data_IF_760568899012
#
_entry.id   IF_760568899012
#
_cell.length_a   1.000
_cell.length_b   1.000
_cell.length_c   1.000
_cell.angle_alpha   90.00
_cell.angle_beta   90.00
_cell.angle_gamma   90.00
#
_symmetry.space_group_name_H-M   'P 1'
#
loop_
_entity.id
_entity.type
_entity.pdbx_description
1 polymer ?
#
# COMPACT_ATOMS: atom_id res chain seq x y z
N UNK A 1 -2.68 -19.30 -8.98
CA UNK A 1 -2.76 -17.86 -7.95
C UNK A 1 -4.06 -17.29 -7.71
N UNK A 2 -4.53 -17.16 -6.94
CA UNK A 2 -5.81 -15.95 -6.35
C UNK A 2 -5.36 -14.60 -5.73
N UNK A 3 -5.83 -13.79 -5.59
CA UNK A 3 -5.82 -12.01 -5.01
C UNK A 3 -6.90 -11.81 -4.58
N UNK A 4 -6.16 -11.24 -2.98
CA UNK A 4 -6.88 -10.71 -2.55
C UNK A 4 -6.77 -9.16 -1.92
N UNK A 5 -7.72 -8.05 -1.84
CA UNK A 5 -7.52 -6.87 -1.83
C UNK A 5 -7.12 -6.67 -0.10
N UNK A 6 -5.98 -6.19 0.62
CA UNK A 6 -5.18 -6.14 1.86
C UNK A 6 -5.66 -5.29 2.28
N UNK A 7 -5.21 -3.84 1.66
CA UNK A 7 -5.44 -2.52 2.35
C UNK A 7 -5.82 -1.89 1.17
N UNK A 8 -6.86 -0.57 1.95
CA UNK A 8 -7.16 0.40 0.33
C UNK A 8 -7.16 1.75 1.53
N UNK A 9 -6.80 2.22 0.65
CA UNK A 9 -6.78 4.29 1.67
C UNK A 9 -8.10 5.33 1.49
N UNK A 10 -8.62 4.24 0.07
CA UNK A 10 -9.76 4.99 -0.25
C UNK A 10 -9.92 6.57 -0.43
N UNK A 11 -8.96 7.00 -0.70
CA UNK A 11 -8.84 8.53 -1.26
C UNK A 11 -8.01 9.25 -0.02
N UNK A 12 -7.08 9.13 1.05
CA UNK A 12 -6.58 10.01 2.10
C UNK A 12 -6.26 11.42 1.43
N UNK A 13 -6.45 12.03 2.38
CA UNK A 13 -5.56 13.57 1.76
C UNK A 13 -4.82 13.47 3.02
N UNK A 14 -3.03 13.64 2.32
CA UNK A 14 -1.78 14.47 3.46
C UNK A 14 -2.37 15.92 3.57
N UNK A 15 -1.94 16.40 4.73
CA UNK A 15 -1.74 17.82 5.18
C UNK A 15 -0.16 17.82 4.96
N UNK A 16 -0.15 19.38 5.06
CA UNK A 16 1.88 19.47 5.07
C UNK A 16 2.13 19.17 6.38
N UNK A 17 1.35 19.47 7.53
CA UNK A 17 1.82 19.01 8.85
C UNK A 17 2.41 17.46 8.77
N UNK A 18 1.54 16.61 8.29
CA UNK A 18 1.43 15.43 8.10
C UNK A 18 3.02 14.91 7.47
N UNK A 19 2.89 15.42 6.69
CA UNK A 19 4.38 15.07 5.30
C UNK A 19 5.66 15.84 6.12
N UNK A 20 5.85 17.06 7.26
CA UNK A 20 6.73 17.18 7.49
C UNK A 20 6.81 16.49 8.76
N UNK A 21 6.34 15.25 9.11
CA UNK A 21 6.60 14.69 10.59
C UNK A 21 6.85 12.88 9.98
N UNK A 22 6.58 12.79 8.78
CA UNK A 22 7.04 11.92 7.83
C UNK A 22 5.62 10.56 8.38
N UNK A 23 4.88 11.24 7.74
CA UNK A 23 3.47 10.05 8.44
C UNK A 23 3.93 8.88 8.14
N UNK A 24 3.06 8.29 8.93
CA UNK A 24 2.25 7.05 8.97
C UNK A 24 0.80 7.04 9.26
N UNK A 25 0.63 6.80 8.05
CA UNK A 25 -0.75 6.40 7.97
C UNK A 25 -0.98 4.81 7.91
N UNK A 26 -1.77 4.56 8.98
CA UNK A 26 -1.96 3.51 9.58
C UNK A 26 -2.94 2.52 8.87
N UNK A 27 -2.90 1.69 8.26
CA UNK A 27 -3.71 0.76 6.73
C UNK A 27 -5.09 -0.22 7.75
N UNK A 28 -4.51 -0.60 8.86
CA UNK A 28 -5.05 -1.19 10.18
C UNK A 28 -4.61 -2.22 9.88
N UNK A 29 -4.97 -3.21 10.77
CA UNK A 29 -4.34 -4.76 10.85
C UNK A 29 -5.71 -5.69 9.67
N UNK A 30 -5.05 -6.46 8.63
CA UNK A 30 -5.63 -7.17 7.87
C UNK A 30 -5.48 -8.83 8.26
N UNK A 31 -6.65 -9.63 8.62
CA UNK A 31 -6.87 -10.54 9.12
C UNK A 31 -6.81 -11.53 7.49
N UNK A 32 -6.12 -12.50 7.17
CA UNK A 32 -5.85 -13.18 6.07
C UNK A 32 -7.54 -14.44 6.66
N UNK A 33 -8.47 -14.39 5.17
CA UNK A 33 -9.48 -15.00 5.23
C UNK A 33 -9.22 -16.85 5.52
N UNK A 34 -7.91 -17.14 4.78
CA UNK A 34 -7.07 -18.81 4.52
C UNK A 34 -5.63 -18.48 5.05
N UNK A 35 -5.26 -19.76 5.38
CA UNK A 35 -4.08 -19.75 5.68
C UNK A 35 -2.95 -20.38 4.13
N UNK A 36 -2.03 -19.60 4.02
CA UNK A 36 -1.34 -20.15 2.59
C UNK A 36 -0.33 -19.18 2.71
N UNK A 37 0.56 -18.85 1.36
CA UNK A 37 2.12 -18.41 1.33
C UNK A 37 1.36 -16.75 0.31
N UNK A 38 1.61 -15.87 0.58
CA UNK A 38 1.78 -14.67 -0.36
C UNK A 38 3.34 -14.84 -0.97
N UNK A 39 3.01 -14.95 -2.64
CA UNK A 39 3.74 -15.32 -3.26
C UNK A 39 4.22 -13.83 -4.37
N UNK A 40 2.71 -12.72 -4.13
CA UNK A 40 3.02 -11.79 -4.93
C UNK A 40 2.46 -10.61 -3.75
N UNK A 41 3.16 -9.16 -3.89
CA UNK A 41 2.49 -7.96 -3.43
C UNK A 41 2.15 -7.02 -4.95
N UNK A 42 1.11 -6.78 -5.02
CA UNK A 42 0.63 -5.84 -5.87
C UNK A 42 0.47 -4.49 -5.52
N UNK A 43 0.71 -3.22 -5.39
CA UNK A 43 0.24 -2.01 -4.86
C UNK A 43 -0.03 -1.15 -6.24
N UNK A 44 -1.16 -0.85 -6.23
CA UNK A 44 -1.86 0.20 -6.73
C UNK A 44 -1.48 1.57 -6.73
N UNK A 45 -1.20 2.94 -7.26
CA UNK A 45 -0.97 3.72 -6.70
C UNK A 45 -2.56 4.85 -7.39
N UNK A 46 -3.10 5.46 -7.32
CA UNK A 46 -4.20 6.40 -8.00
C UNK A 46 -4.42 7.36 -7.43
N UNK A 47 -5.25 8.67 -8.28
CA UNK A 47 -5.78 9.58 -7.57
C UNK A 47 -7.29 9.61 -8.31
N UNK A 48 -8.18 10.45 -7.30
CA UNK A 48 -9.58 10.28 -7.82
C UNK A 48 -9.85 11.45 -8.31
N UNK A 49 -9.14 12.41 -8.24
CA UNK A 49 -9.50 13.31 -8.32
C UNK A 49 -8.95 14.44 -9.70
N UNK A 50 -9.98 15.35 -10.19
CA UNK A 50 -9.56 16.11 -11.82
C UNK A 50 -7.85 17.01 -11.77
N UNK A 51 -7.57 17.04 -10.62
CA UNK A 51 -6.13 17.18 -10.28
C UNK A 51 -5.52 16.35 -9.15
N UNK A 52 -5.17 15.22 -9.06
CA UNK A 52 -4.47 14.52 -7.77
C UNK A 52 -2.97 14.12 -8.32
N UNK A 53 -1.68 14.58 -7.14
CA UNK A 53 -0.60 14.37 -7.29
C UNK A 53 -0.45 13.31 -6.69
N UNK A 54 0.33 11.99 -7.28
CA UNK A 54 0.63 10.59 -6.87
C UNK A 54 1.87 10.75 -6.39
N UNK A 55 2.68 10.94 -5.33
CA UNK A 55 3.61 11.07 -4.62
C UNK A 55 4.19 9.16 -4.36
N UNK A 56 5.81 8.76 -4.12
CA UNK A 56 6.46 7.90 -3.81
C UNK A 56 5.69 7.49 -2.66
N UNK A 57 5.25 6.37 -2.41
CA UNK A 57 4.94 5.87 -1.31
C UNK A 57 5.17 4.68 -1.10
N UNK A 58 6.31 4.36 0.40
CA UNK A 58 6.50 3.39 1.18
C UNK A 58 5.39 2.60 1.90
N UNK A 59 5.25 0.95 1.76
CA UNK A 59 4.51 0.79 1.71
C UNK A 59 4.95 -0.58 3.44
N UNK A 60 5.16 -0.45 4.73
CA UNK A 60 5.14 -1.31 5.88
C UNK A 60 4.30 -2.22 5.90
N UNK A 61 4.56 -3.98 5.51
CA UNK A 61 4.01 -4.61 5.79
C UNK A 61 4.54 -5.58 7.48
N UNK A 62 3.91 -6.13 8.55
CA UNK A 62 4.19 -6.27 9.21
C UNK A 62 3.59 -7.23 9.92
N UNK A 63 4.21 -8.71 10.49
CA UNK A 63 3.23 -9.63 10.64
C UNK A 63 4.11 -10.73 11.72
N UNK A 64 3.94 -10.88 12.64
CA UNK A 64 4.70 -11.90 13.85
C UNK A 64 5.01 -13.32 13.51
N UNK A 65 4.53 -13.76 12.28
CA UNK A 65 4.95 -14.76 11.78
C UNK A 65 6.18 -14.92 10.34
N UNK A 66 6.67 -13.11 10.49
CA UNK A 66 7.93 -13.60 9.32
C UNK A 66 9.17 -13.02 9.57
N UNK A 67 10.19 -13.33 9.01
CA UNK A 67 11.76 -13.43 9.24
C UNK A 67 12.30 -12.32 8.09
N UNK A 68 12.40 -11.31 7.57
CA UNK A 68 11.84 -10.16 9.05
C UNK A 68 10.35 -9.90 9.37
N UNK A 69 10.49 -9.79 10.59
CA UNK A 69 9.33 -9.41 11.23
C UNK A 69 8.09 -7.86 10.45
N UNK A 70 9.15 -7.07 9.47
CA UNK A 70 8.79 -5.94 9.13
C UNK A 70 9.46 -6.13 7.53
N UNK A 71 8.74 -5.47 6.49
CA UNK A 71 9.23 -5.82 5.26
C UNK A 71 8.57 -4.04 4.89
N UNK A 72 9.42 -3.90 3.81
CA UNK A 72 9.13 -1.98 2.96
C UNK A 72 9.07 -2.44 1.51
N UNK A 73 8.03 -2.10 0.52
CA UNK A 73 7.93 -2.42 -0.15
C UNK A 73 7.64 -0.46 -0.86
N UNK A 74 8.32 -0.04 -2.28
CA UNK A 74 8.72 0.95 -2.16
C UNK A 74 7.53 0.97 -3.72
N UNK A 75 6.51 2.32 -3.97
CA UNK A 75 5.98 2.27 -5.26
C UNK A 75 5.79 3.40 -5.38
N UNK A 76 6.67 4.08 -6.93
CA UNK A 76 7.38 5.81 -6.81
C UNK A 76 6.14 5.95 -7.69
N UNK A 77 5.11 6.95 -7.03
CA UNK A 77 4.32 7.62 -7.91
C UNK A 77 5.07 9.28 -8.50
N UNK A 78 5.58 8.70 -9.86
CA UNK A 78 5.39 10.31 -10.71
C UNK A 78 4.86 10.88 -11.37
N UNK A 79 4.52 12.02 -10.87
CA UNK A 79 3.91 13.00 -11.68
C UNK A 79 2.09 13.43 -11.32
N UNK A 80 1.71 14.73 -11.50
CA UNK A 80 0.25 15.19 -11.74
C UNK A 80 -0.27 14.40 -12.23
N UNK A 81 -1.46 13.62 -11.79
CA UNK A 81 -2.45 12.90 -12.85
C UNK A 81 -3.60 14.09 -12.97
N UNK A 82 -4.15 14.39 -13.97
CA UNK A 82 -5.96 14.67 -14.28
C UNK A 82 -6.95 13.86 -14.38
N UNK A 83 -7.83 13.53 -13.50
CA UNK A 83 -8.58 12.64 -13.98
C UNK A 83 -8.93 13.06 -15.59
N UNK A 84 -10.21 11.35 -15.78
CA UNK A 84 -9.60 10.61 -15.38
C UNK A 84 -8.67 9.82 -15.47
N UNK A 85 -7.80 9.41 -15.05
CA UNK A 85 -6.44 8.67 -14.94
C UNK A 85 -6.46 7.13 -15.76
N UNK A 86 -6.16 6.79 -16.72
CA UNK A 86 -6.57 5.60 -17.71
C UNK A 86 -5.40 4.61 -17.38
N UNK A 87 -4.00 4.84 -16.45
CA UNK A 87 -3.55 3.67 -16.44
C UNK A 87 -2.99 3.95 -15.02
N UNK A 88 -3.62 3.03 -14.09
CA UNK A 88 -3.37 2.96 -12.45
C UNK A 88 -1.81 2.33 -12.61
N UNK A 89 -0.87 3.18 -12.01
CA UNK A 89 0.74 2.38 -11.68
C UNK A 89 0.71 0.91 -10.84
N UNK A 90 0.85 -0.01 -11.60
CA UNK A 90 0.85 -1.53 -10.78
C UNK A 90 2.22 -1.45 -10.55
N UNK A 91 2.80 -2.05 -8.99
CA UNK A 91 3.78 -2.15 -8.37
C UNK A 91 3.85 -3.74 -8.29
N UNK A 92 4.33 -4.77 -8.48
CA UNK A 92 4.44 -5.94 -8.64
C UNK A 92 5.82 -6.46 -7.53
N UNK A 93 5.66 -7.07 -6.43
CA UNK A 93 6.82 -7.50 -5.77
C UNK A 93 6.58 -9.55 -5.03
N UNK A 94 7.59 -9.82 -6.05
CA UNK A 94 7.81 -11.63 -5.44
C UNK A 94 8.22 -11.85 -4.23
N UNK A 95 7.52 -12.41 -3.23
CA UNK A 95 7.61 -12.74 -2.03
C UNK A 95 7.18 -14.49 -1.68
N UNK A 96 7.71 -14.98 -0.64
CA UNK A 96 7.11 -15.51 0.01
C UNK A 96 7.16 -15.88 1.82
N UNK A 97 5.81 -14.98 2.23
CA UNK A 97 5.25 -14.85 3.51
C UNK A 97 4.08 -15.76 3.55
N UNK A 98 4.40 -16.07 4.78
CA UNK A 98 3.48 -16.82 5.43
C UNK A 98 2.23 -15.93 5.45
N UNK A 99 1.00 -16.05 5.19
CA UNK A 99 -0.09 -15.68 5.74
C UNK A 99 -1.00 -16.47 6.65
N UNK A 100 -1.71 -16.27 8.13
CA UNK A 100 -2.46 -17.28 8.33
C UNK A 100 -3.88 -16.36 9.57
N UNK A 101 -4.89 -17.36 9.28
CA UNK A 101 -6.14 -16.68 9.73
C UNK A 101 -6.45 -16.27 10.93
N UNK A 102 -5.12 -16.88 11.94
CA UNK A 102 -5.31 -16.66 13.55
C UNK A 102 -4.47 -15.30 13.49
N UNK A 103 -3.19 -14.48 12.91
CA UNK A 103 -2.36 -14.13 13.00
C UNK A 103 -2.59 -12.16 11.55
N UNK A 104 -2.45 -11.23 12.31
CA UNK A 104 -2.81 -10.25 11.58
C UNK A 104 -1.66 -9.74 10.49
N UNK A 105 -1.95 -9.22 9.67
CA UNK A 105 -0.97 -8.56 9.13
C UNK A 105 -1.19 -7.00 9.33
N UNK A 106 -0.54 -6.04 9.81
CA UNK A 106 -0.72 -4.77 10.00
C UNK A 106 0.19 -4.28 8.69
N UNK A 107 -0.54 -3.11 8.13
CA UNK A 107 -0.09 -1.96 6.88
C UNK A 107 0.15 -0.89 7.60
N UNK A 108 1.34 -0.36 7.17
CA UNK A 108 1.32 1.22 7.28
C UNK A 108 2.03 1.71 5.73
N UNK A 109 1.88 3.04 5.49
CA UNK A 109 2.04 3.50 4.40
C UNK A 109 2.77 5.03 4.72
N UNK A 110 3.59 5.40 4.02
CA UNK A 110 4.74 6.34 4.34
C UNK A 110 4.58 7.07 2.97
N UNK A 111 4.33 8.19 3.18
CA UNK A 111 4.62 9.81 1.37
C UNK A 111 6.05 9.90 2.50
N UNK A 112 6.55 9.91 0.93
CA UNK A 112 7.94 10.50 0.83
C UNK A 112 8.41 12.03 0.33
N UNK A 113 6.75 12.36 -0.10
CA UNK A 113 6.78 13.52 -0.83
C UNK A 113 7.03 15.07 0.28
N UNK A 114 6.76 16.45 -0.49
CA UNK A 114 6.91 17.56 0.80
C UNK A 114 5.26 18.00 0.55
N UNK A 115 4.34 17.36 -0.83
CA UNK A 115 3.39 18.20 -0.97
C UNK A 115 2.40 17.48 -0.48
N UNK A 116 1.04 18.48 -0.06
CA UNK A 116 -0.09 17.28 0.15
C UNK A 116 -0.67 16.91 -0.85
N UNK A 117 -1.14 15.72 -0.62
CA UNK A 117 -1.98 14.83 -1.97
C UNK A 117 -3.16 14.14 -1.34
N UNK A 118 -3.91 14.16 -2.30
CA UNK A 118 -5.22 13.18 -2.49
C UNK A 118 -4.49 11.74 -3.11
N UNK A 119 -4.35 10.73 -2.42
CA UNK A 119 -3.90 9.59 -2.95
C UNK A 119 -4.44 8.34 -2.53
N UNK A 120 -4.52 7.41 -3.48
CA UNK A 120 -5.27 5.58 -3.41
C UNK A 120 -4.24 5.10 -3.43
N UNK A 121 -3.90 4.85 -2.61
CA UNK A 121 -3.21 2.89 -2.80
C UNK A 121 -4.14 1.95 -2.31
N UNK A 122 -4.16 1.23 -3.16
CA UNK A 122 -4.33 -0.38 -2.73
C UNK A 122 -3.15 -1.30 -2.77
N UNK A 123 -3.27 -2.45 -1.88
CA UNK A 123 -2.92 -3.81 -1.69
C UNK A 123 -3.22 -4.73 -2.10
N UNK A 124 -2.49 -5.56 -2.86
CA UNK A 124 -3.28 -6.48 -2.94
C UNK A 124 -2.39 -8.13 -2.82
N UNK A 125 -2.57 -8.82 -2.06
CA UNK A 125 -1.95 -9.83 -2.12
C UNK A 125 -2.33 -11.17 -3.19
N UNK A 126 -0.87 -11.66 -3.89
CA UNK A 126 -1.26 -12.79 -4.63
C UNK A 126 -1.21 -14.00 -3.69
N UNK A 127 -1.79 -15.32 -3.66
CA UNK A 127 -1.80 -16.35 -2.93
C UNK A 127 -2.37 -17.85 -3.70
N UNK A 128 -1.18 -18.84 -3.72
CA UNK A 128 -1.61 -19.91 -3.83
C UNK A 128 -3.06 -20.42 -3.00
#
# INVERSE_FOLDING_TARGET
>A
MKWLEAFNTDGESTTLAQLNAGTTAVAGNFNPPVDSIIRRVAIFLGGEVATSLIEDVRIELESSDWVPNRLHFLASGNGIRTAPATHIPVYEFETELVMRTALGIRGEYIHAGGTPVTSRIRVMFGFD
#
